data_IF_937489949166
#
_entry.id   IF_937489949166
#
_cell.length_a   1.000
_cell.length_b   1.000
_cell.length_c   1.000
_cell.angle_alpha   90.00
_cell.angle_beta   90.00
_cell.angle_gamma   90.00
#
_symmetry.space_group_name_H-M   'P 1'
#
loop_
_entity.id
_entity.type
_entity.pdbx_description
1 polymer ?
#
# COMPACT_ATOMS: atom_id res chain seq x y z
N UNK A 1 7.22 -36.09 3.37
CA UNK A 1 6.32 -36.31 1.94
C UNK A 1 4.96 -36.27 2.37
N UNK A 2 4.66 -35.23 1.67
CA UNK A 2 3.19 -34.54 2.27
C UNK A 2 2.67 -33.96 0.68
N UNK A 3 2.11 -35.04 0.14
CA UNK A 3 1.69 -34.82 -1.09
C UNK A 3 0.78 -33.92 -0.95
N UNK A 4 0.87 -32.48 -1.42
CA UNK A 4 -0.51 -32.20 -2.04
C UNK A 4 -0.54 -32.26 -3.25
N UNK A 5 -2.38 -33.02 -3.26
CA UNK A 5 -3.07 -33.58 -4.31
C UNK A 5 -3.63 -32.03 -4.90
N UNK A 6 -2.84 -31.83 -5.98
CA UNK A 6 -3.49 -31.06 -7.17
C UNK A 6 -5.28 -31.25 -7.47
N UNK A 7 -5.87 -30.88 -6.56
CA UNK A 7 -7.34 -30.75 -6.88
C UNK A 7 -7.39 -30.53 -8.67
N UNK A 8 -7.44 -30.81 -9.47
CA UNK A 8 -7.88 -30.59 -11.13
C UNK A 8 -9.61 -30.47 -10.40
N UNK A 9 -9.99 -28.86 -11.07
CA UNK A 9 -10.63 -28.58 -11.20
C UNK A 9 -11.55 -27.51 -10.07
N UNK A 10 -10.87 -27.51 -8.89
CA UNK A 10 -11.19 -26.32 -8.29
C UNK A 10 -11.15 -25.01 -8.69
N UNK A 11 -11.99 -24.15 -7.93
CA UNK A 11 -11.68 -22.66 -8.76
C UNK A 11 -10.63 -22.15 -8.17
N UNK A 12 -9.74 -21.65 -9.04
CA UNK A 12 -8.10 -21.00 -8.82
C UNK A 12 -8.60 -19.41 -7.45
N UNK A 13 -7.70 -19.61 -6.56
CA UNK A 13 -7.87 -18.78 -5.48
C UNK A 13 -8.05 -17.43 -5.69
N UNK A 14 -8.18 -16.61 -5.23
CA UNK A 14 -8.29 -14.98 -5.40
C UNK A 14 -6.74 -14.13 -4.84
N UNK A 15 -6.96 -13.26 -5.89
CA UNK A 15 -5.39 -13.15 -5.73
C UNK A 15 -5.72 -12.16 -4.52
N UNK A 16 -4.54 -11.43 -3.65
CA UNK A 16 -4.63 -10.21 -3.01
C UNK A 16 -4.81 -8.88 -3.91
N UNK A 17 -5.58 -8.28 -2.87
CA UNK A 17 -5.65 -6.83 -3.28
C UNK A 17 -6.14 -5.52 -2.34
N UNK A 18 -5.58 -4.65 -2.50
CA UNK A 18 -5.72 -3.44 -1.95
C UNK A 18 -7.45 -2.64 -2.24
N UNK A 19 -8.62 -2.63 -0.66
CA UNK A 19 -9.36 -1.85 -1.23
C UNK A 19 -9.56 -0.42 -1.65
N UNK A 20 -10.28 -0.64 -2.73
CA UNK A 20 -10.23 0.97 -3.55
C UNK A 20 -8.99 1.70 -4.52
N UNK A 21 -8.44 0.53 -4.35
CA UNK A 21 -7.57 0.64 -5.19
C UNK A 21 -7.62 0.50 -6.65
N UNK A 22 -7.18 0.71 -7.41
CA UNK A 22 -6.91 0.48 -8.89
C UNK A 22 -6.10 -0.16 -9.50
N UNK A 23 -6.06 -1.69 -10.14
CA UNK A 23 -4.80 -2.47 -10.31
C UNK A 23 -3.91 -1.51 -11.31
N UNK A 24 -2.89 -1.51 -11.62
CA UNK A 24 -1.70 -1.33 -12.54
C UNK A 24 -2.30 -1.57 -13.82
N UNK A 25 -2.86 -0.55 -14.98
CA UNK A 25 -3.09 -1.01 -16.33
C UNK A 25 -1.84 -2.12 -16.60
N UNK A 26 -2.54 -3.38 -17.29
CA UNK A 26 -1.02 -4.26 -17.89
C UNK A 26 -1.01 -3.82 -19.04
N UNK A 27 0.15 -3.45 -19.39
CA UNK A 27 1.02 -2.43 -20.08
C UNK A 27 0.45 -2.73 -21.89
N UNK A 28 -0.38 -1.77 -22.07
CA UNK A 28 -1.14 -2.03 -23.47
C UNK A 28 -1.04 -2.86 -24.52
N UNK A 29 -1.65 -3.93 -24.18
CA UNK A 29 -1.54 -5.20 -25.26
C UNK A 29 -2.47 -4.62 -26.61
N UNK A 30 -3.20 -3.40 -26.90
CA UNK A 30 -3.49 -2.63 -28.00
C UNK A 30 -1.96 -1.92 -28.66
N UNK A 31 -1.47 -2.38 -29.71
CA UNK A 31 -0.25 -1.37 -30.23
C UNK A 31 -1.06 -0.06 -31.02
N UNK A 32 -0.68 0.96 -30.28
CA UNK A 32 -1.42 2.21 -30.27
C UNK A 32 -1.38 3.13 -29.20
N UNK A 33 -1.48 3.14 -28.22
CA UNK A 33 -1.54 3.79 -27.15
C UNK A 33 0.22 3.81 -26.32
N UNK A 34 0.95 4.77 -26.84
CA UNK A 34 1.86 5.44 -26.57
C UNK A 34 2.01 5.09 -24.92
N UNK A 35 3.09 5.56 -24.29
CA UNK A 35 3.10 5.07 -22.56
C UNK A 35 2.77 6.29 -22.31
N UNK A 36 1.13 6.99 -22.12
CA UNK A 36 0.84 7.60 -21.75
C UNK A 36 1.21 8.24 -20.06
N UNK A 37 0.74 9.21 -19.37
CA UNK A 37 0.82 9.14 -18.20
C UNK A 37 0.05 8.42 -17.27
N UNK A 38 0.79 7.76 -16.55
CA UNK A 38 0.24 6.74 -15.68
C UNK A 38 -0.58 7.18 -14.46
N UNK A 39 -1.93 7.73 -14.27
CA UNK A 39 -2.28 7.83 -13.10
C UNK A 39 -3.62 7.03 -12.79
N UNK A 40 -3.61 6.45 -11.62
CA UNK A 40 -3.97 5.08 -10.88
C UNK A 40 -4.74 5.68 -9.31
N UNK A 41 -5.71 5.14 -8.92
CA UNK A 41 -5.84 4.83 -7.62
C UNK A 41 -5.32 3.96 -6.50
N UNK A 42 -4.79 4.50 -6.12
CA UNK A 42 -3.80 3.41 -4.63
C UNK A 42 -5.49 3.14 -3.28
N UNK A 43 -6.19 4.27 -3.32
CA UNK A 43 -7.00 3.99 -2.48
C UNK A 43 -8.17 5.16 -2.93
N UNK A 44 -9.73 4.70 -2.86
CA UNK A 44 -10.90 5.42 -2.80
C UNK A 44 -11.63 4.98 -1.72
N UNK A 45 -11.70 5.97 -0.90
CA UNK A 45 -12.52 5.66 0.51
C UNK A 45 -13.16 6.77 1.50
N UNK A 46 -13.74 6.49 2.15
CA UNK A 46 -14.76 7.79 2.84
C UNK A 46 -14.22 9.02 3.26
N UNK A 47 -13.10 8.95 3.67
CA UNK A 47 -11.66 10.35 3.34
C UNK A 47 -11.59 10.79 2.70
N UNK A 48 -11.41 10.06 1.55
CA UNK A 48 -10.51 10.69 0.12
C UNK A 48 -10.14 9.98 -0.72
N UNK A 49 -9.21 10.25 -1.33
CA UNK A 49 -8.31 9.51 -2.56
C UNK A 49 -6.88 9.30 -2.32
N UNK A 50 -6.08 8.84 -2.43
CA UNK A 50 -4.97 8.63 -2.68
C UNK A 50 -4.50 8.64 -4.52
N UNK A 51 -3.98 9.18 -5.53
CA UNK A 51 -3.71 8.92 -6.48
C UNK A 51 -2.58 8.80 -7.07
N UNK A 52 -1.32 7.65 -7.13
CA UNK A 52 -0.27 7.89 -7.73
C UNK A 52 -0.39 8.27 -9.08
N UNK A 53 0.47 9.20 -9.64
CA UNK A 53 0.99 9.39 -10.72
C UNK A 53 2.48 9.70 -11.62
N UNK A 54 2.08 9.08 -12.86
CA UNK A 54 4.03 9.16 -13.02
C UNK A 54 3.95 9.70 -14.50
N UNK A 55 4.75 10.48 -14.74
CA UNK A 55 5.21 10.77 -16.49
C UNK A 55 6.34 9.67 -16.85
N UNK A 56 5.74 9.22 -18.33
CA UNK A 56 6.61 8.97 -19.20
C UNK A 56 8.08 9.25 -19.13
N UNK A 57 9.06 8.15 -18.71
CA UNK A 57 10.18 8.38 -18.88
C UNK A 57 10.95 9.17 -17.25
N UNK A 58 10.05 9.36 -16.51
CA UNK A 58 10.29 10.07 -15.22
C UNK A 58 10.95 8.59 -14.56
N UNK A 59 11.76 9.69 -13.28
CA UNK A 59 12.55 8.50 -12.52
C UNK A 59 12.03 8.26 -11.26
N UNK A 60 10.76 9.12 -10.98
CA UNK A 60 9.91 8.97 -9.95
C UNK A 60 8.39 9.59 -10.51
N UNK A 61 7.77 8.94 -9.47
CA UNK A 61 6.12 9.26 -9.39
C UNK A 61 5.54 10.82 -8.58
N UNK A 62 4.96 10.90 -8.70
CA UNK A 62 3.97 11.57 -7.39
C UNK A 62 3.00 10.96 -7.22
N UNK A 63 2.79 10.70 -5.63
CA UNK A 63 1.57 10.78 -4.36
C UNK A 63 0.88 11.73 -4.55
N UNK A 64 -0.63 12.04 -4.35
CA UNK A 64 -1.19 12.46 -4.30
C UNK A 64 -2.26 12.46 -3.43
N UNK A 65 -2.98 13.16 -2.40
CA UNK A 65 -3.84 13.12 -1.30
C UNK A 65 -4.92 14.08 -1.40
N UNK A 66 -6.03 13.45 -1.43
CA UNK A 66 -7.32 14.65 -1.44
C UNK A 66 -8.12 13.80 -0.91
N UNK A 67 -8.74 14.75 0.31
CA UNK A 67 -9.89 14.52 1.62
C UNK A 67 -11.14 15.20 0.77
N UNK A 68 -11.95 14.74 0.86
CA UNK A 68 -13.40 14.64 0.42
C UNK A 68 -13.77 16.19 1.30
N UNK A 69 -13.88 15.82 2.45
CA UNK A 69 -13.86 17.26 3.34
C UNK A 69 -12.88 18.47 3.72
N UNK A 70 -12.86 19.57 2.59
CA UNK A 70 -12.32 20.24 2.03
C UNK A 70 -12.02 21.56 3.27
N UNK A 71 -12.72 21.02 4.68
CA UNK A 71 -12.55 22.02 5.88
C UNK A 71 -11.87 21.40 6.37
N UNK A 72 -11.17 20.40 6.56
CA UNK A 72 -9.40 19.54 7.30
C UNK A 72 -8.66 20.56 6.57
N UNK A 73 -8.20 21.88 7.64
CA UNK A 73 -7.18 22.80 7.12
C UNK A 73 -5.56 22.44 6.85
N UNK A 74 -5.00 23.05 5.70
CA UNK A 74 -3.65 22.42 5.37
C UNK A 74 -3.68 21.45 4.09
N UNK A 75 -3.10 22.37 3.40
CA UNK A 75 -2.74 21.36 2.09
C UNK A 75 -1.78 20.29 2.35
N UNK A 76 -2.15 19.09 2.00
CA UNK A 76 -1.15 18.01 1.82
C UNK A 76 -0.10 18.14 0.90
N UNK A 77 1.05 18.28 1.25
CA UNK A 77 1.95 17.94 0.32
C UNK A 77 2.36 16.85 -0.41
N UNK A 78 1.74 16.95 -1.91
CA UNK A 78 2.42 15.95 -2.59
C UNK A 78 3.72 15.39 -2.26
N UNK A 79 3.59 13.67 -2.32
CA UNK A 79 5.02 12.84 -1.86
C UNK A 79 5.97 12.35 -3.21
N UNK A 80 7.07 13.02 -3.26
CA UNK A 80 7.80 11.93 -4.33
C UNK A 80 7.77 10.89 -4.13
N UNK A 81 7.85 10.03 -4.88
CA UNK A 81 7.91 8.38 -4.93
C UNK A 81 8.59 8.00 -5.55
N UNK A 82 10.22 7.04 -5.20
CA UNK A 82 11.24 6.62 -5.78
C UNK A 82 11.14 5.27 -5.37
N UNK A 83 10.28 5.00 -4.79
CA UNK A 83 9.84 3.74 -4.22
C UNK A 83 8.98 2.51 -5.49
N UNK A 84 8.35 3.59 -5.78
CA UNK A 84 6.69 2.71 -6.51
C UNK A 84 5.60 2.23 -5.59
N UNK A 85 5.43 3.08 -5.20
CA UNK A 85 4.34 2.42 -4.24
C UNK A 85 2.93 2.07 -5.09
N UNK A 86 2.87 0.99 -5.06
CA UNK A 86 1.51 0.09 -5.69
C UNK A 86 0.36 -0.15 -4.65
N UNK A 87 0.76 -0.26 -3.28
CA UNK A 87 -0.53 -0.24 -2.46
C UNK A 87 -0.61 1.10 -1.88
N UNK A 88 -1.80 1.42 -1.26
CA UNK A 88 -2.04 2.94 -0.05
C UNK A 88 -3.60 2.66 0.47
N UNK A 89 -3.41 3.19 1.58
CA UNK A 89 -4.18 3.52 2.12
C UNK A 89 -4.94 4.58 2.97
N UNK A 90 -5.93 5.44 2.88
CA UNK A 90 -5.99 6.87 3.59
C UNK A 90 -6.69 6.60 4.63
N UNK A 91 -5.61 6.96 5.73
CA UNK A 91 -7.05 6.28 7.10
C UNK A 91 -6.76 8.01 7.45
N UNK A 92 -7.38 7.98 9.45
CA UNK A 92 -8.01 8.37 9.75
C UNK A 92 -6.86 9.67 10.39
N UNK A 93 -5.38 9.25 10.64
CA UNK A 93 -4.79 10.27 11.15
C UNK A 93 -3.07 10.37 10.30
N UNK A 94 -3.73 9.58 9.23
CA UNK A 94 -2.21 9.82 8.12
C UNK A 94 -2.80 8.53 6.77
N UNK A 95 -1.79 9.03 5.96
CA UNK A 95 -1.54 7.59 4.87
C UNK A 95 -0.32 6.48 5.32
N UNK A 96 -0.93 5.36 4.69
CA UNK A 96 -0.07 4.39 4.36
C UNK A 96 0.21 3.92 3.28
N UNK A 97 1.63 4.03 2.69
CA UNK A 97 1.86 3.32 1.15
C UNK A 97 2.82 2.48 1.55
N UNK A 98 2.60 1.41 0.19
CA UNK A 98 3.65 0.23 0.46
C UNK A 98 3.94 -0.41 -0.96
N UNK A 99 5.34 -0.61 -1.08
CA UNK A 99 6.45 -0.81 -2.35
C UNK A 99 6.86 -2.12 -2.64
N UNK A 100 6.49 -2.90 -3.47
CA UNK A 100 7.04 -3.84 -3.82
C UNK A 100 8.55 -3.97 -3.30
N UNK A 101 9.56 -5.10 -3.58
CA UNK A 101 10.85 -5.37 -4.19
C UNK A 101 11.34 -4.87 -5.44
N UNK A 102 12.13 -4.26 -5.22
CA UNK A 102 12.68 -3.53 -6.37
C UNK A 102 13.15 -4.69 -7.17
N UNK A 103 13.34 -4.74 -8.79
CA UNK A 103 13.92 -5.77 -9.87
C UNK A 103 15.43 -5.12 -9.57
N UNK A 104 15.64 -3.48 -9.57
CA UNK A 104 16.55 -3.32 -9.91
C UNK A 104 17.11 -2.12 -8.49
N UNK A 105 17.65 -2.90 -7.61
CA UNK A 105 18.04 -2.33 -6.51
C UNK A 105 18.11 -3.02 -5.07
N UNK A 106 18.48 -2.83 -3.79
CA UNK A 106 17.95 -3.26 -2.80
C UNK A 106 16.60 -3.86 -3.13
N UNK A 107 16.50 -5.93 -3.02
CA UNK A 107 15.94 -6.78 -3.12
C UNK A 107 14.50 -6.44 -1.81
N UNK A 108 14.06 -4.78 -1.41
CA UNK A 108 13.32 -5.23 0.01
C UNK A 108 11.97 -4.28 -0.35
N UNK A 109 10.96 -4.83 0.05
CA UNK A 109 9.59 -4.05 -0.54
C UNK A 109 9.98 -2.76 1.29
N UNK A 110 8.95 -1.94 0.81
CA UNK A 110 9.53 -0.75 1.62
C UNK A 110 7.68 -0.39 2.65
N UNK A 111 7.35 -0.63 3.69
CA UNK A 111 6.03 0.39 4.31
C UNK A 111 6.34 1.98 4.33
N UNK A 112 5.52 2.53 3.93
CA UNK A 112 5.78 3.65 4.51
C UNK A 112 4.17 4.36 4.93
N UNK A 113 4.84 5.31 6.44
CA UNK A 113 3.16 5.90 7.00
C UNK A 113 3.83 7.83 7.15
N UNK A 114 2.98 8.34 6.72
CA UNK A 114 2.80 9.95 6.95
C UNK A 114 1.41 10.04 8.03
N UNK A 115 1.69 10.99 8.89
CA UNK A 115 0.57 11.45 9.39
C UNK A 115 0.45 12.62 8.92
N UNK A 116 -1.16 13.15 8.96
CA UNK A 116 -1.72 14.25 8.40
C UNK A 116 -1.40 15.84 9.25
N UNK A 117 -1.55 15.51 10.76
CA UNK A 117 -0.57 16.39 11.40
C UNK A 117 0.24 15.83 12.14
N UNK A 118 1.46 16.49 12.28
CA UNK A 118 2.68 16.54 13.36
C UNK A 118 3.65 17.62 14.04
N UNK A 119 3.62 17.53 15.38
CA UNK A 119 4.19 18.50 16.17
C UNK A 119 5.69 18.34 15.84
N UNK A 120 6.04 17.53 15.52
CA UNK A 120 7.40 17.26 15.29
C UNK A 120 7.77 17.36 13.49
N UNK A 121 9.09 17.95 13.37
CA UNK A 121 9.88 18.54 11.79
C UNK A 121 9.88 17.10 10.62
N UNK A 122 9.76 15.36 11.53
CA UNK A 122 9.56 14.40 10.59
C UNK A 122 8.88 13.51 11.22
N UNK A 123 8.01 13.37 10.86
CA UNK A 123 7.34 12.36 11.69
C UNK A 123 6.42 10.82 10.65
N UNK A 124 7.06 11.07 9.84
CA UNK A 124 7.25 10.22 8.81
C UNK A 124 8.49 9.39 8.92
N UNK A 125 7.61 8.02 8.58
CA UNK A 125 8.37 6.79 9.06
C UNK A 125 8.70 5.61 7.88
N UNK A 126 9.38 4.78 7.30
CA UNK A 126 9.70 3.85 6.64
C UNK A 126 10.38 3.04 7.35
N UNK A 127 9.71 1.57 7.37
CA UNK A 127 10.13 0.11 7.16
C UNK A 127 10.38 -0.72 6.22
N UNK A 128 11.43 -1.30 5.68
CA UNK A 128 11.95 -1.98 4.90
C UNK A 128 11.80 -3.43 5.10
N UNK A 129 10.45 -4.05 4.83
CA UNK A 129 9.74 -5.39 4.88
C UNK A 129 11.35 -6.53 4.86
N UNK A 130 11.72 -7.73 5.53
CA UNK A 130 12.59 -8.94 5.54
C UNK A 130 12.65 -9.14 3.95
N UNK A 131 13.96 -9.21 3.43
CA UNK A 131 14.09 -10.35 1.74
C UNK A 131 12.65 -10.96 1.64
N UNK A 132 12.62 -11.01 0.45
CA UNK A 132 11.23 -12.20 -0.13
C UNK A 132 10.22 -12.32 0.59
N UNK A 133 9.63 -10.79 1.46
CA UNK A 133 8.63 -10.40 1.93
C UNK A 133 8.15 -8.94 1.46
N UNK A 134 6.77 -9.04 1.08
CA UNK A 134 5.73 -7.86 0.84
C UNK A 134 4.73 -7.59 1.16
N UNK A 135 4.32 -6.31 0.99
CA UNK A 135 2.67 -6.16 1.72
C UNK A 135 1.98 -6.48 0.19
N UNK A 136 0.77 -7.36 1.04
CA UNK A 136 -0.29 -7.57 -0.31
C UNK A 136 -1.69 -6.68 0.00
N UNK A 137 -1.49 -6.02 1.05
CA UNK A 137 -2.71 -5.30 1.78
C UNK A 137 -1.80 -4.76 2.86
N UNK A 138 -2.51 -2.94 3.18
CA UNK A 138 -2.25 -2.27 4.07
C UNK A 138 -3.80 -1.99 4.33
N UNK A 139 -3.59 -1.42 5.80
CA UNK A 139 -4.67 -0.98 6.92
C UNK A 139 -4.11 0.02 7.82
N UNK A 140 -5.32 0.98 8.15
CA UNK A 140 -5.12 2.61 9.05
C UNK A 140 -6.07 2.34 10.50
N UNK A 141 -5.72 1.78 11.51
CA UNK A 141 -6.84 2.31 12.51
C UNK A 141 -6.48 3.85 12.80
N UNK A 142 -7.42 3.82 14.11
CA UNK A 142 -7.40 4.90 15.11
C UNK A 142 -5.74 5.28 15.73
N UNK A 143 -4.78 4.35 16.22
CA UNK A 143 -3.49 4.34 16.80
C UNK A 143 -2.77 3.06 16.33
N UNK A 144 -3.20 2.77 14.71
CA UNK A 144 -2.06 2.05 13.98
C UNK A 144 -1.95 1.89 12.80
N UNK A 145 -1.21 1.05 12.30
CA UNK A 145 -1.23 0.85 10.68
C UNK A 145 -0.83 -0.80 10.18
N UNK A 146 -1.19 -1.49 9.69
CA UNK A 146 -0.93 -2.67 9.54
C UNK A 146 -0.30 -2.91 8.19
N UNK A 147 0.67 -4.01 7.91
CA UNK A 147 0.88 -4.86 6.57
C UNK A 147 0.03 -6.29 7.00
N UNK A 148 -0.39 -6.36 5.75
CA UNK A 148 -0.48 -8.19 5.58
C UNK A 148 0.68 -8.50 4.39
N UNK A 149 1.24 -9.76 4.47
CA UNK A 149 2.50 -9.69 3.45
C UNK A 149 2.07 -11.32 3.25
N UNK A 150 3.43 -11.14 2.09
CA UNK A 150 2.75 -12.45 1.26
C UNK A 150 3.57 -13.49 1.98
N UNK A 151 4.10 -13.60 2.84
CA UNK A 151 4.53 -14.73 3.94
C UNK A 151 3.41 -15.14 5.08
N UNK A 152 2.86 -14.36 4.48
CA UNK A 152 0.88 -14.60 5.42
C UNK A 152 1.51 -14.41 7.14
N UNK A 153 2.07 -13.03 6.97
CA UNK A 153 2.73 -12.11 7.90
C UNK A 153 1.21 -10.71 8.50
N UNK A 154 0.68 -10.52 9.60
CA UNK A 154 0.50 -9.55 9.73
C UNK A 154 1.09 -8.49 10.80
N UNK A 155 1.61 -7.55 10.32
CA UNK A 155 2.79 -6.94 10.47
C UNK A 155 1.94 -5.57 11.33
N UNK A 156 2.14 -4.96 12.85
CA UNK A 156 1.31 -3.90 13.50
C UNK A 156 2.09 -2.88 13.67
N UNK A 157 1.97 -1.74 13.33
CA UNK A 157 2.84 -0.64 13.83
C UNK A 157 2.48 0.52 14.61
N UNK A 158 2.95 0.61 15.44
CA UNK A 158 1.97 2.59 15.98
C UNK A 158 2.28 3.70 15.19
N UNK A 159 1.56 4.63 14.96
CA UNK A 159 1.48 6.05 14.05
C UNK A 159 3.29 6.28 14.28
N UNK A 160 3.63 6.00 15.65
CA UNK A 160 5.50 6.78 15.55
C UNK A 160 6.24 5.60 15.00
N UNK A 161 5.89 4.81 14.08
CA UNK A 161 7.03 3.46 13.99
C UNK A 161 7.45 2.25 14.39
N UNK A 162 6.93 2.46 15.58
CA UNK A 162 7.23 1.54 16.48
C UNK A 162 6.48 -0.23 16.62
N UNK A 163 6.90 -1.11 15.48
CA UNK A 163 6.40 -2.61 15.62
C UNK A 163 5.90 -3.29 16.91
N UNK A 164 4.53 -3.59 16.85
CA UNK A 164 4.06 -3.96 17.81
C UNK A 164 3.55 -5.34 17.91
N UNK A 165 2.57 -5.55 16.55
CA UNK A 165 2.26 -6.90 16.90
C UNK A 165 2.85 -7.83 15.77
N UNK A 166 3.19 -8.72 15.82
CA UNK A 166 3.52 -9.56 14.70
C UNK A 166 3.15 -10.98 14.53
N UNK A 167 2.22 -11.46 13.74
CA UNK A 167 1.19 -12.79 13.45
C UNK A 167 1.18 -13.50 12.49
N UNK A 168 1.17 -14.51 12.72
CA UNK A 168 1.16 -16.08 11.29
C UNK A 168 -0.45 -15.47 10.73
N UNK A 169 -0.68 -16.07 9.79
CA UNK A 169 -2.21 -16.24 9.20
C UNK A 169 -2.04 -17.53 8.82
N UNK A 170 -3.13 -18.60 8.88
CA UNK A 170 -3.49 -19.59 8.75
C UNK A 170 -3.75 -19.68 7.63
N UNK A 171 -4.30 -18.93 6.72
CA UNK A 171 -4.51 -18.97 4.98
C UNK A 171 -3.79 -17.71 4.16
N UNK A 172 -4.00 -17.97 2.62
CA UNK A 172 -2.93 -17.00 2.23
C UNK A 172 -3.85 -15.74 2.29
N UNK A 173 -3.55 -14.55 2.49
CA UNK A 173 -4.01 -13.45 2.68
C UNK A 173 -5.03 -12.74 1.63
N UNK A 174 -6.13 -12.42 1.90
CA UNK A 174 -6.73 -11.83 0.28
C UNK A 174 -6.65 -10.05 0.45
N UNK A 175 -7.10 -9.77 1.20
CA UNK A 175 -7.20 -8.31 1.40
C UNK A 175 -7.12 -8.08 3.17
N UNK A 176 -7.00 -6.79 3.83
CA UNK A 176 -7.58 -6.09 4.89
C UNK A 176 -8.00 -4.90 4.98
N UNK A 177 -9.10 -4.42 6.15
CA UNK A 177 -9.57 -3.01 5.98
C UNK A 177 -9.21 -2.36 7.67
N UNK A 178 -9.54 -1.42 8.17
CA UNK A 178 -8.97 -0.84 9.45
C UNK A 178 -9.85 0.01 9.64
N UNK A 179 -10.39 0.51 10.86
CA UNK A 179 -11.22 1.28 11.20
C UNK A 179 -11.07 1.49 12.87
N UNK A 180 -10.82 2.79 13.72
CA UNK A 180 -10.52 2.23 14.98
C UNK A 180 -9.94 1.44 15.80
N UNK A 181 -10.29 0.93 16.78
CA UNK A 181 -9.58 -0.19 16.99
C UNK A 181 -9.55 -1.87 16.31
N UNK A 182 -10.27 -1.56 15.74
CA UNK A 182 -10.76 -2.61 14.78
C UNK A 182 -9.78 -3.35 13.21
N UNK A 183 -9.08 -4.11 12.90
CA UNK A 183 -8.47 -4.91 11.94
C UNK A 183 -9.63 -6.08 11.04
#
# INVERSE_FOLDING_TARGET
>A
ADGARVLTGAPAPQLPFQVGAVPPHAAATVAGDGPGPSRRFLCYNMMGTVVSAGEPGSDFKSVEMAFHDTSRSGRIPTITDYHGYTLGVLGERGCVLASPARTNGPQSATLFYRPYESWAHTSEWHVTLPAGEEAVAVAAGASWVAAVTSQRMLRVFSHAGSQRQMVSLHGAPVTCAGKGDSL
#
